data_IF_968601267959
#
_entry.id   IF_968601267959
#
_cell.length_a   1.000
_cell.length_b   1.000
_cell.length_c   1.000
_cell.angle_alpha   90.00
_cell.angle_beta   90.00
_cell.angle_gamma   90.00
#
_symmetry.space_group_name_H-M   'P 1'
#
loop_
_entity.id
_entity.type
_entity.pdbx_description
1 polymer ?
#
# COMPACT_ATOMS: atom_id res chain seq x y z
N UNK A 1 9.44 7.24 6.58
CA UNK A 1 8.69 7.86 5.96
C UNK A 1 9.62 9.00 4.86
N UNK A 2 9.31 9.21 3.76
CA UNK A 2 10.05 9.94 2.96
C UNK A 2 9.27 11.21 2.39
N UNK A 3 9.21 12.27 2.67
CA UNK A 3 8.28 13.73 2.41
C UNK A 3 8.64 14.06 0.98
N UNK A 4 8.00 13.37 0.28
CA UNK A 4 8.56 14.01 -1.20
C UNK A 4 7.84 15.07 -1.25
N UNK A 5 8.50 16.58 -2.10
CA UNK A 5 8.23 17.56 -2.34
C UNK A 5 7.66 17.99 -3.66
N UNK A 6 6.30 18.19 -3.35
CA UNK A 6 5.15 18.12 -4.55
C UNK A 6 5.20 19.00 -5.60
N UNK A 7 6.68 19.71 -5.40
CA UNK A 7 6.70 20.73 -6.32
C UNK A 7 7.53 20.08 -7.55
N UNK A 8 8.55 18.92 -7.37
CA UNK A 8 9.12 18.40 -8.36
C UNK A 8 8.51 17.94 -9.75
N UNK A 9 7.37 17.56 -9.31
CA UNK A 9 5.84 16.76 -10.97
C UNK A 9 5.76 18.07 -11.41
N UNK A 10 5.77 19.29 -11.01
CA UNK A 10 4.77 20.46 -11.36
C UNK A 10 6.36 20.80 -12.42
N UNK A 11 7.53 21.00 -11.84
CA UNK A 11 8.70 21.89 -12.38
C UNK A 11 9.41 20.92 -13.58
N UNK A 12 9.20 19.80 -13.74
CA UNK A 12 10.06 18.60 -14.47
C UNK A 12 9.69 19.35 -16.50
N UNK A 13 8.37 19.77 -16.41
CA UNK A 13 8.17 20.93 -17.58
C UNK A 13 9.14 21.57 -18.14
N UNK A 14 10.45 21.80 -17.35
CA UNK A 14 10.64 23.48 -17.48
C UNK A 14 12.51 23.22 -17.39
N UNK A 15 13.09 22.15 -16.63
CA UNK A 15 14.15 22.60 -16.81
C UNK A 15 15.37 21.55 -17.02
N UNK A 16 15.98 21.90 -17.98
CA UNK A 16 17.23 20.35 -18.23
C UNK A 16 18.21 20.52 -16.86
N UNK A 17 18.09 19.29 -16.24
CA UNK A 17 19.11 19.06 -15.46
C UNK A 17 19.15 18.08 -14.03
N UNK A 18 18.52 17.07 -13.83
CA UNK A 18 18.30 16.62 -12.68
C UNK A 18 18.30 14.93 -13.36
N UNK A 19 19.54 14.47 -14.16
CA UNK A 19 19.27 13.17 -13.80
C UNK A 19 19.68 12.15 -12.61
N UNK A 20 19.96 12.69 -11.92
CA UNK A 20 20.68 12.07 -10.45
C UNK A 20 19.91 11.54 -9.42
N UNK A 21 18.28 11.78 -9.48
CA UNK A 21 17.18 11.94 -8.35
C UNK A 21 16.51 10.74 -8.44
N UNK A 22 16.08 10.85 -10.06
CA UNK A 22 14.60 9.68 -10.69
C UNK A 22 15.32 8.42 -10.38
N UNK A 23 16.19 8.14 -10.70
CA UNK A 23 16.64 6.81 -10.57
C UNK A 23 16.79 6.46 -9.08
N UNK A 24 17.18 7.26 -7.90
CA UNK A 24 16.88 6.71 -6.83
C UNK A 24 15.38 6.40 -6.30
N UNK A 25 14.18 7.36 -6.99
CA UNK A 25 13.24 7.14 -6.93
C UNK A 25 12.24 5.91 -7.79
N UNK A 26 13.16 5.11 -8.37
CA UNK A 26 12.73 4.08 -9.07
C UNK A 26 12.85 2.75 -8.20
N UNK A 27 14.03 2.88 -7.62
CA UNK A 27 14.44 2.07 -6.75
C UNK A 27 13.57 2.15 -5.41
N UNK A 28 13.39 3.56 -4.73
CA UNK A 28 12.30 3.47 -3.66
C UNK A 28 10.90 2.92 -4.08
N UNK A 29 10.22 2.94 -4.71
CA UNK A 29 9.49 2.97 -5.42
C UNK A 29 9.40 1.09 -6.02
N UNK A 30 10.34 0.21 -5.84
CA UNK A 30 9.81 -0.73 -5.91
C UNK A 30 10.02 -1.90 -4.28
N UNK A 31 10.72 -1.15 -3.76
CA UNK A 31 10.81 -1.72 -2.50
C UNK A 31 9.70 -1.28 -1.22
N UNK A 32 8.87 -0.26 -2.16
CA UNK A 32 8.02 0.65 -1.15
C UNK A 32 6.91 -0.60 -0.33
N UNK A 33 6.25 -0.69 0.70
CA UNK A 33 6.04 -1.34 1.22
C UNK A 33 3.91 -1.07 0.65
N UNK A 34 3.78 0.07 1.11
CA UNK A 34 2.79 0.47 0.93
C UNK A 34 2.59 1.94 0.26
N UNK A 35 2.18 2.41 -1.24
CA UNK A 35 2.36 3.87 -1.39
C UNK A 35 1.35 4.64 -1.00
N UNK A 36 1.74 6.24 -0.82
CA UNK A 36 0.74 6.92 -0.22
C UNK A 36 0.17 7.93 -1.39
N UNK A 37 -1.10 8.22 -1.85
CA UNK A 37 -0.78 9.43 -2.99
C UNK A 37 -1.78 10.72 -2.53
N UNK A 38 -1.15 11.77 -2.39
CA UNK A 38 -2.15 12.83 -1.86
C UNK A 38 -2.96 13.57 -3.11
N UNK A 39 -3.76 13.47 -2.78
CA UNK A 39 -4.83 14.48 -3.67
C UNK A 39 -5.31 15.86 -3.18
N UNK A 40 -4.54 16.51 -3.41
CA UNK A 40 -5.39 17.82 -3.12
C UNK A 40 -6.77 18.52 -3.15
N UNK A 41 -7.27 18.10 -1.87
CA UNK A 41 -9.01 18.36 -1.88
C UNK A 41 -9.52 19.62 -2.58
N UNK A 42 -9.31 20.54 -2.47
CA UNK A 42 -8.91 22.18 -2.97
C UNK A 42 -8.68 22.09 -4.65
N UNK A 43 -7.81 21.60 -5.40
CA UNK A 43 -7.68 21.17 -6.65
C UNK A 43 -9.29 20.11 -7.10
N UNK A 44 -9.05 19.16 -5.96
CA UNK A 44 -10.38 18.14 -6.60
C UNK A 44 -11.91 18.63 -6.41
N UNK A 45 -12.00 19.90 -5.29
CA UNK A 45 -13.27 20.79 -5.72
C UNK A 45 -13.41 22.02 -6.77
N UNK A 46 -12.16 22.02 -6.98
CA UNK A 46 -12.16 23.17 -8.06
C UNK A 46 -12.85 22.14 -9.67
N UNK A 47 -12.31 20.86 -9.45
CA UNK A 47 -12.14 19.98 -10.53
C UNK A 47 -13.86 19.53 -10.51
N UNK A 48 -14.20 19.08 -9.38
CA UNK A 48 -16.06 18.73 -9.43
C UNK A 48 -16.43 20.10 -10.16
N UNK A 49 -16.62 21.18 -9.79
CA UNK A 49 -17.26 22.42 -9.88
C UNK A 49 -17.46 22.85 -11.25
N UNK A 50 -15.97 22.04 -12.06
CA UNK A 50 -15.92 23.12 -13.14
C UNK A 50 -16.47 21.75 -14.16
N UNK A 51 -17.37 20.85 -13.89
CA UNK A 51 -17.54 20.24 -14.49
C UNK A 51 -19.36 20.38 -15.29
N UNK A 52 -19.52 21.01 -15.99
CA UNK A 52 -20.86 21.39 -16.71
C UNK A 52 -20.49 23.10 -16.93
N UNK A 53 -19.25 23.44 -16.56
CA UNK A 53 -19.12 25.15 -16.55
C UNK A 53 -18.18 25.48 -17.95
N UNK A 54 -18.62 26.37 -18.95
CA UNK A 54 -17.84 26.18 -19.95
C UNK A 54 -16.38 27.30 -19.74
N UNK A 55 -16.11 27.66 -18.56
CA UNK A 55 -14.90 27.40 -18.79
C UNK A 55 -14.19 27.02 -17.13
N UNK A 56 -13.10 26.27 -18.14
CA UNK A 56 -12.27 25.09 -17.25
C UNK A 56 -11.52 26.74 -16.73
N UNK A 57 -11.13 26.61 -15.67
CA UNK A 57 -9.85 26.99 -15.05
C UNK A 57 -8.65 26.44 -15.48
N UNK A 58 -7.92 27.21 -16.14
CA UNK A 58 -6.58 26.55 -16.53
C UNK A 58 -5.78 25.40 -15.84
N UNK A 59 -5.82 25.72 -14.59
CA UNK A 59 -5.00 25.42 -13.33
C UNK A 59 -5.56 24.02 -13.29
N UNK A 60 -6.93 23.74 -13.44
CA UNK A 60 -7.74 22.54 -13.26
C UNK A 60 -7.61 21.41 -14.19
N UNK A 61 -7.48 22.65 -15.22
CA UNK A 61 -6.93 21.56 -17.00
C UNK A 61 -5.82 20.97 -16.48
N UNK A 62 -4.39 21.76 -16.51
CA UNK A 62 -3.26 21.76 -16.07
C UNK A 62 -3.34 20.10 -14.92
N UNK A 63 -3.90 20.69 -13.88
CA UNK A 63 -4.07 19.51 -12.80
C UNK A 63 -4.15 17.93 -13.15
N UNK A 64 -5.62 18.47 -14.24
CA UNK A 64 -6.64 16.86 -14.85
C UNK A 64 -5.31 16.13 -16.24
N UNK A 65 -4.56 17.00 -17.13
CA UNK A 65 -4.09 16.33 -17.87
C UNK A 65 -2.63 16.77 -17.65
N UNK A 66 -2.45 16.86 -17.02
CA UNK A 66 -0.91 16.97 -16.79
C UNK A 66 -0.30 16.17 -15.45
N UNK A 67 -0.45 16.96 -14.16
CA UNK A 67 -0.14 16.45 -12.78
C UNK A 67 -0.58 15.18 -12.43
N UNK A 68 -2.05 14.89 -12.75
CA UNK A 68 -2.49 13.46 -12.39
C UNK A 68 -2.16 12.08 -13.08
N UNK A 69 -2.22 12.50 -14.78
CA UNK A 69 -1.85 11.52 -15.30
C UNK A 69 -0.15 11.28 -14.99
N UNK A 70 0.97 12.21 -14.63
CA UNK A 70 2.16 11.77 -14.64
C UNK A 70 2.25 11.13 -13.00
N UNK A 71 1.68 11.41 -12.12
CA UNK A 71 1.28 11.14 -10.97
C UNK A 71 0.35 9.26 -11.00
N UNK A 72 -0.08 9.39 -11.96
CA UNK A 72 -0.50 7.90 -12.07
C UNK A 72 0.51 7.27 -12.80
N UNK A 73 1.20 7.15 -13.80
CA UNK A 73 2.30 6.24 -14.69
C UNK A 73 3.37 6.34 -13.64
N UNK A 74 3.37 7.17 -12.37
CA UNK A 74 4.83 6.53 -11.47
C UNK A 74 4.16 5.23 -10.06
N UNK A 75 2.65 5.39 -9.92
CA UNK A 75 2.20 4.85 -9.43
C UNK A 75 1.93 3.76 -10.35
N UNK A 76 2.09 3.44 -11.79
CA UNK A 76 1.68 2.30 -12.04
C UNK A 76 3.72 1.52 -12.35
N UNK A 77 4.32 2.35 -12.30
CA UNK A 77 6.10 1.82 -11.74
C UNK A 77 5.94 1.01 -10.81
N UNK A 78 5.52 1.55 -9.58
CA UNK A 78 5.43 0.56 -8.85
C UNK A 78 5.34 -0.90 -8.46
N UNK A 79 5.54 -1.66 -7.74
CA UNK A 79 5.31 -2.73 -7.66
C UNK A 79 3.89 -3.46 -7.54
N UNK A 80 2.98 -4.50 -8.75
CA UNK A 80 2.14 -4.49 -8.50
C UNK A 80 1.13 -4.95 -7.55
N UNK A 81 1.80 -5.86 -6.48
CA UNK A 81 1.26 -6.29 -5.14
C UNK A 81 1.37 -5.22 -4.23
N UNK A 82 2.47 -4.04 -4.82
CA UNK A 82 2.18 -3.02 -3.05
C UNK A 82 1.04 -2.32 -2.94
N UNK A 83 0.19 -2.36 -2.02
CA UNK A 83 -0.98 -1.22 -1.67
C UNK A 83 -0.91 0.11 -2.26
N UNK A 84 -2.07 0.51 -2.85
CA UNK A 84 -2.17 1.93 -3.20
C UNK A 84 -3.11 2.69 -2.24
N UNK A 85 -2.48 3.93 -1.61
CA UNK A 85 -3.82 4.79 -0.88
C UNK A 85 -4.12 5.90 -1.62
N UNK A 86 -4.80 6.08 -2.12
CA UNK A 86 -5.30 7.82 -2.52
C UNK A 86 -5.97 8.78 -1.20
N UNK A 87 -4.66 9.43 -0.88
CA UNK A 87 -5.46 10.25 0.48
C UNK A 87 -6.19 11.89 -0.23
N UNK A 88 -7.36 11.64 -0.22
CA UNK A 88 -8.07 13.20 -0.48
C UNK A 88 -7.59 14.29 0.84
N UNK A 89 -6.83 14.75 0.72
CA UNK A 89 -6.70 16.16 1.67
C UNK A 89 -7.38 16.91 1.86
N UNK A 90 -7.45 17.96 3.10
CA UNK A 90 -9.01 18.76 3.31
C UNK A 90 -9.91 18.32 2.92
N UNK A 91 -10.94 17.58 2.91
CA UNK A 91 -12.01 16.87 3.06
C UNK A 91 -12.52 17.59 3.39
N UNK A 92 -12.90 18.23 4.65
CA UNK A 92 -13.46 19.07 5.11
C UNK A 92 -14.33 20.27 4.12
N UNK A 93 -13.26 20.58 2.55
CA UNK A 93 -13.95 21.45 1.43
C UNK A 93 -14.93 20.62 0.62
N UNK A 94 -14.55 19.33 0.85
CA UNK A 94 -15.44 18.67 0.00
C UNK A 94 -17.04 17.39 0.44
N UNK A 95 -16.40 17.78 2.03
CA UNK A 95 -17.79 16.86 3.44
C UNK A 95 -19.55 17.07 2.58
N UNK A 96 -19.23 18.00 2.31
CA UNK A 96 -20.85 18.68 2.56
C UNK A 96 -21.20 19.05 0.92
N UNK A 97 -20.70 18.72 0.38
CA UNK A 97 -21.20 18.95 -1.41
C UNK A 97 -21.15 17.65 -1.53
N UNK A 98 -20.02 16.56 -1.98
CA UNK A 98 -19.61 15.53 -2.46
C UNK A 98 -19.41 14.44 -1.47
N UNK A 99 -19.70 13.58 -1.99
CA UNK A 99 -19.96 12.30 -1.25
C UNK A 99 -18.12 11.71 -1.87
N UNK A 100 -17.82 10.67 -0.99
CA UNK A 100 -16.83 9.89 -1.61
C UNK A 100 -17.13 9.10 -3.14
N UNK A 101 -18.37 8.30 -2.72
CA UNK A 101 -19.00 7.97 -4.45
C UNK A 101 -18.61 8.67 -5.36
N UNK A 102 -19.16 9.95 -5.60
CA UNK A 102 -19.51 11.09 -6.37
C UNK A 102 -17.57 10.98 -6.98
N UNK A 103 -16.91 11.52 -5.98
CA UNK A 103 -15.37 11.63 -6.53
C UNK A 103 -14.74 10.40 -7.05
N UNK A 104 -15.00 9.29 -6.65
CA UNK A 104 -14.36 8.02 -7.32
C UNK A 104 -15.15 7.86 -8.88
N UNK A 105 -16.64 8.26 -8.22
CA UNK A 105 -17.06 8.11 -10.05
C UNK A 105 -16.37 9.26 -10.96
N UNK A 106 -16.11 10.55 -10.40
CA UNK A 106 -15.87 11.65 -11.50
C UNK A 106 -14.42 11.34 -11.68
N UNK A 107 -13.55 10.85 -10.89
CA UNK A 107 -12.14 10.51 -11.42
C UNK A 107 -11.99 9.10 -12.36
N UNK A 108 -12.64 7.98 -11.92
CA UNK A 108 -12.64 6.98 -12.46
C UNK A 108 -13.14 7.33 -14.53
N UNK A 109 -14.02 8.28 -14.92
CA UNK A 109 -14.63 8.79 -15.50
C UNK A 109 -13.49 9.79 -16.72
N UNK A 110 -12.75 11.17 -15.33
CA UNK A 110 -12.03 11.76 -16.84
C UNK A 110 -10.83 11.61 -16.55
N UNK A 111 -10.32 10.59 -15.89
CA UNK A 111 -8.66 10.10 -16.00
C UNK A 111 -8.75 8.72 -16.37
N UNK A 112 -8.67 8.49 -17.62
CA UNK A 112 -7.81 7.47 -18.17
C UNK A 112 -6.93 6.59 -16.96
N UNK A 113 -5.64 7.39 -17.51
CA UNK A 113 -4.26 6.48 -16.32
C UNK A 113 -5.16 6.24 -14.83
N UNK A 114 -5.96 6.76 -13.90
CA UNK A 114 -6.65 6.75 -12.76
C UNK A 114 -7.45 5.17 -13.08
N UNK A 115 -8.15 5.62 -13.69
CA UNK A 115 -8.99 4.25 -14.10
C UNK A 115 -7.62 2.85 -14.30
N UNK A 116 -7.17 3.20 -15.04
CA UNK A 116 -6.09 1.98 -15.84
C UNK A 116 -5.48 1.75 -15.04
N UNK A 117 -4.57 2.02 -13.41
CA UNK A 117 -3.90 1.45 -12.19
C UNK A 117 -5.03 0.87 -11.38
N UNK A 118 -6.22 1.38 -10.73
CA UNK A 118 -7.36 0.97 -10.29
C UNK A 118 -7.69 -0.10 -10.60
N UNK A 119 -8.15 -0.70 -12.23
CA UNK A 119 -8.02 -1.95 -12.98
C UNK A 119 -7.19 -3.04 -12.92
N UNK A 120 -6.04 -2.60 -13.39
CA UNK A 120 -4.58 -2.99 -13.23
C UNK A 120 -4.13 -4.07 -11.92
N UNK A 121 -4.49 -3.05 -10.87
CA UNK A 121 -4.47 -3.56 -8.98
C UNK A 121 -5.38 -4.56 -8.86
N UNK A 122 -6.36 -4.80 -9.36
CA UNK A 122 -7.82 -4.79 -9.28
C UNK A 122 -7.75 -6.55 -9.56
N UNK A 123 -7.48 -6.36 -10.83
CA UNK A 123 -7.25 -7.82 -11.10
C UNK A 123 -5.79 -8.66 -10.98
N UNK A 124 -4.60 -8.06 -10.07
CA UNK A 124 -3.86 -9.15 -9.50
C UNK A 124 -4.10 -8.98 -7.84
N UNK A 125 -5.47 -8.69 -7.21
CA UNK A 125 -6.09 -8.55 -5.83
C UNK A 125 -5.45 -7.70 -4.94
N UNK A 126 -4.49 -6.72 -5.67
CA UNK A 126 -3.56 -5.69 -4.43
C UNK A 126 -5.25 -4.45 -4.51
N UNK A 127 -5.06 -4.29 -3.54
CA UNK A 127 -5.66 -3.05 -2.12
C UNK A 127 -5.41 -1.84 -3.19
N UNK A 128 -6.47 -1.18 -3.18
CA UNK A 128 -6.26 0.33 -3.84
C UNK A 128 -7.66 0.95 -3.24
N UNK A 129 -7.08 1.78 -2.06
CA UNK A 129 -8.36 2.93 -1.39
C UNK A 129 -8.04 4.51 -2.10
N UNK A 130 -9.34 5.05 -1.81
CA UNK A 130 -9.45 6.09 -1.56
C UNK A 130 -9.93 6.54 -0.24
N UNK A 131 -8.78 7.39 0.63
CA UNK A 131 -9.02 8.30 1.87
C UNK A 131 -9.49 9.12 2.01
N UNK A 132 -10.66 9.58 2.49
CA UNK A 132 -10.53 10.82 2.51
C UNK A 132 -10.04 11.39 3.87
N UNK A 133 -9.44 12.85 4.61
CA UNK A 133 -8.53 13.17 5.13
C UNK A 133 -8.76 14.51 5.53
N UNK A 134 -9.07 15.39 6.72
CA UNK A 134 -8.71 16.39 7.08
C UNK A 134 -7.72 16.47 8.06
N UNK A 135 -6.22 17.36 8.48
CA UNK A 135 -6.43 17.04 9.26
C UNK A 135 -6.14 18.89 10.04
N UNK A 136 -6.73 19.29 9.86
CA UNK A 136 -7.45 20.76 10.80
C UNK A 136 -9.11 20.91 10.50
N UNK A 137 -9.87 19.79 9.84
CA UNK A 137 -11.37 19.65 10.41
C UNK A 137 -11.90 20.93 9.75
N UNK A 138 -13.61 20.85 9.88
CA UNK A 138 -14.21 21.86 9.83
C UNK A 138 -14.09 23.10 10.42
N UNK A 139 -13.97 24.19 10.12
CA UNK A 139 -14.48 25.63 11.02
C UNK A 139 -12.72 26.13 11.10
N UNK A 140 -11.64 25.22 10.98
CA UNK A 140 -10.62 26.00 11.31
C UNK A 140 -9.91 26.90 10.35
N UNK A 141 -10.48 26.33 9.17
CA UNK A 141 -9.90 27.09 7.58
C UNK A 141 -11.20 27.42 6.93
N UNK A 142 -11.23 28.36 6.43
CA UNK A 142 -12.34 28.98 4.68
C UNK A 142 -11.50 28.97 4.00
N UNK A 143 -12.00 28.50 2.33
CA UNK A 143 -11.95 29.19 1.42
C UNK A 143 -12.24 30.31 1.03
N UNK A 144 -11.68 31.20 0.38
CA UNK A 144 -12.19 32.81 0.15
C UNK A 144 -12.32 32.71 -1.31
N UNK A 145 -12.93 33.38 -2.07
CA UNK A 145 -13.66 33.34 -3.32
C UNK A 145 -12.35 33.73 -3.65
N UNK A 146 -11.40 34.10 -3.88
CA UNK A 146 -9.86 34.40 -4.42
C UNK A 146 -9.39 33.26 -4.07
N UNK A 147 -9.85 32.46 -4.04
CA UNK A 147 -8.80 30.59 -3.90
C UNK A 147 -7.67 30.79 -2.58
N UNK A 148 -7.53 31.57 -1.75
CA UNK A 148 -6.87 31.47 -0.68
C UNK A 148 -7.64 30.93 0.69
N UNK A 149 -6.76 30.38 1.98
CA UNK A 149 -7.52 30.02 2.94
C UNK A 149 -7.42 30.82 4.10
N UNK A 150 -8.25 31.21 4.17
CA UNK A 150 -8.39 31.73 5.16
C UNK A 150 -8.45 31.36 6.84
N UNK A 151 -7.46 31.46 7.99
CA UNK A 151 -7.54 30.92 9.00
C UNK A 151 -8.62 31.21 10.02
N UNK A 152 -9.60 30.38 10.67
CA UNK A 152 -10.52 31.02 11.12
C UNK A 152 -10.09 31.17 12.80
N UNK A 153 -11.11 31.24 13.72
CA UNK A 153 -10.52 31.16 14.95
C UNK A 153 -11.21 29.77 16.05
N UNK A 154 -11.38 29.06 15.29
CA UNK A 154 -11.97 27.26 15.41
C UNK A 154 -10.89 26.81 15.83
N UNK A 155 -11.20 25.71 16.56
CA UNK A 155 -10.07 24.27 17.42
C UNK A 155 -9.79 23.76 15.81
N UNK A 156 -8.88 23.10 15.73
CA UNK A 156 -8.59 22.20 14.69
C UNK A 156 -9.29 20.91 15.40
N UNK A 157 -10.00 20.10 14.36
CA UNK A 157 -10.56 19.21 14.63
C UNK A 157 -10.04 17.83 13.17
N UNK A 158 -9.14 17.16 13.32
CA UNK A 158 -8.79 16.31 12.59
C UNK A 158 -9.80 15.21 12.49
N UNK A 159 -9.78 14.58 11.21
CA UNK A 159 -10.13 13.78 10.53
C UNK A 159 -9.53 12.41 9.67
N UNK A 160 -9.53 11.42 10.18
CA UNK A 160 -9.30 10.34 9.32
C UNK A 160 -7.36 10.04 9.14
N UNK A 161 -6.84 11.00 10.06
CA UNK A 161 -5.36 11.68 9.98
C UNK A 161 -4.71 10.24 9.99
N UNK A 162 -5.00 9.40 11.06
CA UNK A 162 -4.14 7.76 11.07
C UNK A 162 -4.69 6.58 10.53
N UNK A 163 -5.87 6.91 9.60
CA UNK A 163 -6.33 5.82 8.85
C UNK A 163 -5.12 5.80 7.75
N UNK A 164 -4.93 6.36 7.21
CA UNK A 164 -3.76 5.69 5.32
C UNK A 164 -2.64 4.70 6.27
N UNK A 165 -1.87 5.48 7.67
CA UNK A 165 -1.27 4.55 8.13
C UNK A 165 -1.27 3.81 9.15
N UNK A 166 -2.50 3.40 9.81
CA UNK A 166 -3.26 2.34 9.65
C UNK A 166 -3.67 0.91 8.18
N UNK A 167 -3.78 2.14 7.45
CA UNK A 167 -3.90 0.94 6.05
C UNK A 167 -2.86 -0.28 5.91
N UNK A 168 -1.51 1.06 5.32
CA UNK A 168 -0.32 0.98 5.14
C UNK A 168 0.50 -0.10 5.79
N UNK A 169 0.37 -0.20 7.21
CA UNK A 169 1.19 -1.49 8.10
C UNK A 169 0.20 -2.32 8.11
N UNK A 170 -0.71 -2.52 8.19
CA UNK A 170 -2.08 -3.75 8.10
C UNK A 170 -1.55 -4.73 6.79
N UNK A 171 -2.02 -3.76 6.12
CA UNK A 171 -2.43 -4.66 4.45
C UNK A 171 -0.94 -5.32 4.03
N UNK A 172 0.41 -5.08 4.22
CA UNK A 172 1.89 -5.79 4.24
C UNK A 172 1.52 -6.84 4.98
N UNK A 173 0.63 -6.90 5.96
CA UNK A 173 0.93 -8.43 7.33
C UNK A 173 -0.29 -9.69 6.18
N UNK A 174 -1.53 -8.70 6.08
CA UNK A 174 -2.36 -9.70 5.47
C UNK A 174 -2.34 -10.43 4.05
N UNK A 175 -1.36 -9.50 3.47
CA UNK A 175 -0.62 -9.44 2.00
C UNK A 175 0.18 -10.55 2.24
N UNK A 176 1.17 -10.67 3.12
CA UNK A 176 1.83 -12.06 3.62
C UNK A 176 1.27 -13.22 4.41
N UNK A 177 0.25 -12.82 4.97
CA UNK A 177 -0.46 -14.30 5.98
C UNK A 177 -1.16 -14.79 4.62
N UNK A 178 -1.46 -14.51 3.68
CA UNK A 178 -1.77 -14.89 1.87
C UNK A 178 -1.31 -15.39 0.79
N UNK A 179 0.05 -15.54 1.80
CA UNK A 179 1.12 -16.06 0.36
C UNK A 179 1.21 -17.75 0.63
N UNK A 180 0.90 -18.37 -0.08
CA UNK A 180 0.48 -20.05 -0.16
C UNK A 180 2.11 -20.15 1.23
N UNK A 181 2.19 -20.88 2.19
CA UNK A 181 2.83 -21.32 3.21
C UNK A 181 3.60 -21.86 2.66
N UNK A 182 5.40 -21.41 3.15
CA UNK A 182 6.24 -21.81 2.47
C UNK A 182 6.29 -23.38 1.78
N UNK A 183 6.87 -22.58 0.33
CA UNK A 183 6.85 -24.22 -0.57
C UNK A 183 7.68 -25.55 0.71
N UNK A 184 6.76 -26.72 0.48
CA UNK A 184 7.14 -27.92 1.30
C UNK A 184 8.62 -28.19 0.68
N UNK A 185 9.27 -28.19 2.19
CA UNK A 185 10.62 -28.73 2.30
C UNK A 185 11.37 -28.92 1.03
N UNK A 186 12.10 -28.29 0.55
CA UNK A 186 12.80 -28.37 -0.93
C UNK A 186 13.97 -29.50 -0.81
N UNK A 187 13.69 -30.55 -0.89
CA UNK A 187 14.41 -31.51 -0.69
C UNK A 187 16.13 -31.44 -1.76
N UNK A 188 16.74 -31.02 -1.58
CA UNK A 188 18.04 -30.62 -2.19
C UNK A 188 18.45 -31.87 -2.86
N UNK A 189 19.19 -31.74 -4.16
CA UNK A 189 19.96 -33.07 -4.61
C UNK A 189 20.55 -33.65 -3.75
N UNK A 190 21.51 -32.92 -2.01
CA UNK A 190 22.02 -34.23 -1.93
C UNK A 190 21.34 -35.03 -0.37
N UNK A 191 19.89 -34.38 -0.71
CA UNK A 191 19.25 -35.47 0.01
C UNK A 191 18.77 -36.57 -0.37
N UNK A 192 18.56 -36.52 -1.75
CA UNK A 192 18.05 -37.44 -2.55
C UNK A 192 19.13 -38.30 -2.71
N UNK A 193 20.56 -37.51 -2.63
CA UNK A 193 21.63 -38.82 -2.78
C UNK A 193 21.85 -39.69 -1.68
N UNK A 194 21.34 -38.74 -0.02
CA UNK A 194 21.44 -39.37 0.94
C UNK A 194 20.87 -40.36 1.40
N UNK A 195 19.28 -40.32 0.89
CA UNK A 195 18.17 -41.56 0.85
C UNK A 195 18.52 -42.59 0.12
N UNK A 196 18.67 -42.35 -0.94
CA UNK A 196 19.28 -43.19 -2.13
C UNK A 196 20.20 -43.83 -1.11
N UNK A 197 21.33 -43.61 -0.70
CA UNK A 197 22.65 -44.07 -0.26
C UNK A 197 21.99 -44.95 0.88
N UNK A 198 21.33 -44.70 1.78
CA UNK A 198 20.57 -45.15 3.21
C UNK A 198 19.88 -46.49 2.53
N UNK A 199 18.86 -46.23 1.25
CA UNK A 199 18.20 -47.27 0.75
C UNK A 199 18.94 -48.42 0.47
N UNK A 200 20.06 -47.94 -0.28
CA UNK A 200 21.02 -49.39 -0.93
C UNK A 200 21.76 -49.99 0.16
N UNK A 201 22.37 -49.04 1.37
CA UNK A 201 23.20 -49.55 2.46
C UNK A 201 22.14 -50.80 3.37
N UNK A 202 20.87 -50.01 3.82
CA UNK A 202 19.81 -50.70 4.11
C UNK A 202 19.39 -52.48 3.37
N UNK A 203 19.57 -52.72 2.48
CA UNK A 203 19.49 -53.64 1.62
C UNK A 203 20.70 -55.00 1.85
N UNK A 204 22.08 -54.20 2.13
CA UNK A 204 23.05 -54.97 2.58
C UNK A 204 23.23 -55.82 3.97
N UNK A 205 23.27 -56.87 4.06
CA UNK A 205 22.86 -57.33 5.17
C UNK A 205 24.35 -56.72 6.31
N UNK A 206 25.19 -56.89 5.46
CA UNK A 206 26.56 -56.53 6.43
C UNK A 206 26.72 -55.11 7.38
N UNK A 207 25.80 -54.17 6.41
CA UNK A 207 25.97 -52.71 6.69
C UNK A 207 24.81 -52.09 7.32
N UNK A 208 23.67 -52.78 7.64
CA UNK A 208 22.50 -52.17 8.07
C UNK A 208 22.79 -51.45 9.23
N UNK A 209 23.44 -51.44 10.27
CA UNK A 209 23.91 -50.70 11.28
C UNK A 209 24.49 -49.80 11.25
N UNK A 210 25.68 -49.05 10.11
CA UNK A 210 25.95 -48.04 9.97
C UNK A 210 25.49 -46.97 9.36
N UNK A 211 24.52 -47.56 7.59
CA UNK A 211 23.54 -46.81 7.21
C UNK A 211 22.45 -45.85 8.16
N UNK A 212 21.79 -46.41 9.27
CA UNK A 212 21.25 -46.25 10.07
C UNK A 212 21.87 -44.64 10.84
N UNK A 213 23.13 -45.44 11.22
CA UNK A 213 23.76 -43.58 12.70
C UNK A 213 24.03 -43.10 11.71
N UNK A 214 24.43 -43.20 10.20
CA UNK A 214 25.10 -42.26 9.52
C UNK A 214 24.32 -41.13 8.99
N UNK A 215 22.39 -41.95 8.89
CA UNK A 215 21.26 -41.40 8.64
C UNK A 215 20.56 -40.17 9.38
N UNK A 216 20.90 -40.86 11.62
CA UNK A 216 20.39 -40.26 12.23
C UNK A 216 20.96 -39.42 12.38
N UNK A 217 22.51 -38.94 12.55
CA UNK A 217 23.59 -38.07 12.72
C UNK A 217 23.27 -37.11 11.61
N UNK A 218 23.01 -37.39 10.45
CA UNK A 218 22.92 -35.90 9.49
C UNK A 218 21.76 -35.60 9.56
N UNK A 219 20.30 -36.47 9.98
CA UNK A 219 19.63 -35.55 9.79
C UNK A 219 19.12 -34.74 11.01
N UNK A 220 19.72 -35.55 12.56
CA UNK A 220 20.06 -34.61 13.40
C UNK A 220 20.76 -33.72 13.28
N UNK A 221 22.28 -33.71 12.59
CA UNK A 221 22.75 -32.23 12.73
C UNK A 221 21.86 -31.27 11.59
N UNK A 222 20.63 -31.60 10.80
CA UNK A 222 20.38 -30.79 10.00
C UNK A 222 19.03 -30.00 10.43
N UNK A 223 18.50 -31.29 11.32
CA UNK A 223 17.32 -30.64 12.47
C UNK A 223 17.70 -29.54 13.39
N UNK A 224 19.21 -29.87 14.19
CA UNK A 224 19.66 -28.78 14.45
C UNK A 224 19.98 -27.41 14.07
N UNK A 225 20.87 -27.41 13.46
CA UNK A 225 21.11 -26.29 12.55
C UNK A 225 20.02 -25.58 11.58
N UNK A 226 19.09 -26.28 11.13
CA UNK A 226 17.35 -25.17 11.38
C UNK A 226 16.92 -24.88 12.35
N UNK A 227 16.43 -25.40 13.32
CA UNK A 227 16.48 -25.01 14.72
C UNK A 227 17.11 -24.29 15.76
N UNK A 228 18.74 -23.83 15.53
CA UNK A 228 19.14 -22.86 15.83
C UNK A 228 19.26 -21.93 14.76
N UNK A 229 19.09 -21.88 13.81
CA UNK A 229 18.62 -20.54 12.95
C UNK A 229 16.97 -19.67 13.40
N UNK A 230 16.35 -21.18 13.97
CA UNK A 230 15.41 -20.13 14.18
C UNK A 230 15.28 -19.93 15.60
N UNK A 231 16.05 -20.41 16.54
CA UNK A 231 15.40 -19.41 17.84
C UNK A 231 16.49 -18.61 17.80
N UNK A 232 17.67 -18.44 16.82
CA UNK A 232 18.86 -17.40 17.04
C UNK A 232 17.96 -15.94 16.19
N UNK A 233 16.83 -16.43 15.65
CA UNK A 233 15.74 -15.05 15.47
C UNK A 233 14.59 -15.08 16.44
N UNK A 234 14.45 -15.71 17.75
CA UNK A 234 13.43 -15.72 18.47
C UNK A 234 13.67 -15.55 20.15
N UNK A 235 14.93 -15.22 20.18
CA UNK A 235 15.70 -15.26 21.68
C UNK A 235 16.35 -13.97 22.37
N UNK A 236 15.65 -12.69 21.69
CA UNK A 236 16.02 -11.80 22.43
C UNK A 236 15.08 -10.56 22.39
N UNK A 237 14.46 -10.48 23.41
CA UNK A 237 13.32 -9.06 23.82
C UNK A 237 12.03 -9.45 22.97
N UNK A 238 11.63 -10.46 22.70
CA UNK A 238 10.54 -10.94 21.80
C UNK A 238 8.99 -10.53 22.92
N UNK A 239 9.33 -11.38 24.21
CA UNK A 239 7.54 -11.18 24.76
C UNK A 239 6.85 -9.69 24.91
N UNK A 240 8.00 -9.16 25.59
CA UNK A 240 7.23 -7.65 25.96
C UNK A 240 7.07 -6.98 24.98
N UNK A 241 8.04 -7.46 23.63
CA UNK A 241 7.69 -6.17 22.19
C UNK A 241 6.34 -7.01 21.41
N UNK A 242 5.91 -7.91 21.36
CA UNK A 242 5.21 -8.83 20.75
C UNK A 242 3.76 -8.60 21.22
N UNK A 243 3.29 -8.42 22.88
CA UNK A 243 2.38 -7.78 23.55
C UNK A 243 1.75 -6.34 23.29
N UNK A 244 2.96 -5.40 22.79
CA UNK A 244 2.89 -4.13 22.21
C UNK A 244 2.33 -3.99 20.85
N UNK A 245 2.75 -4.69 20.11
CA UNK A 245 3.01 -4.90 18.90
C UNK A 245 1.43 -5.44 18.55
N UNK A 246 1.02 -6.12 19.26
CA UNK A 246 -0.03 -6.74 18.76
C UNK A 246 -1.33 -5.78 19.41
N UNK A 247 -1.19 -4.97 20.30
CA UNK A 247 -1.94 -3.90 20.89
C UNK A 247 -2.10 -3.29 19.69
N UNK A 248 -0.93 -2.94 19.13
CA UNK A 248 -1.09 -1.64 18.30
C UNK A 248 -1.68 -1.93 17.12
N UNK A 249 -1.46 -3.27 16.42
CA UNK A 249 -2.31 -4.02 15.25
C UNK A 249 -3.66 -4.07 15.45
N UNK A 250 -3.88 -4.96 16.79
CA UNK A 250 -5.46 -4.50 16.94
C UNK A 250 -6.17 -3.08 17.11
N UNK A 251 -5.52 -1.96 17.56
CA UNK A 251 -6.10 -0.88 17.93
C UNK A 251 -6.07 -0.35 15.77
N UNK A 252 -5.54 -0.60 15.24
CA UNK A 252 -4.87 -0.34 14.14
C UNK A 252 -6.34 -0.93 12.86
N UNK A 253 -6.86 -2.11 12.90
CA UNK A 253 -7.36 -3.48 12.77
C UNK A 253 -9.01 -2.50 13.41
N UNK A 254 -9.00 -1.99 14.72
CA UNK A 254 -10.17 -1.25 14.60
C UNK A 254 -10.80 0.28 14.56
N UNK A 255 -9.86 0.86 14.27
CA UNK A 255 -9.82 1.89 13.39
C UNK A 255 -9.99 1.81 11.96
N UNK A 256 -9.42 1.10 11.38
CA UNK A 256 -9.93 0.49 9.73
C UNK A 256 -11.44 -0.17 9.43
N UNK A 257 -11.68 -1.25 10.87
CA UNK A 257 -13.60 -1.51 11.29
C UNK A 257 -14.19 -0.07 10.89
N UNK A 258 -14.08 0.16 11.52
CA UNK A 258 -14.50 2.20 12.14
C UNK A 258 -14.42 2.95 10.69
N UNK A 259 -13.57 2.93 10.02
CA UNK A 259 -13.48 3.77 8.82
C UNK A 259 -14.21 2.86 7.97
N UNK A 260 -13.81 2.18 7.61
CA UNK A 260 -14.73 0.82 6.47
C UNK A 260 -16.38 0.68 6.96
N UNK A 261 -16.67 1.17 8.44
CA UNK A 261 -18.48 1.19 8.22
C UNK A 261 -18.93 2.87 7.95
N UNK A 262 -17.95 3.90 8.23
CA UNK A 262 -18.10 5.68 7.55
C UNK A 262 -17.72 5.50 6.01
N UNK A 263 -17.22 4.73 5.53
CA UNK A 263 -16.74 5.17 4.30
C UNK A 263 -16.53 3.39 3.55
N UNK A 264 -17.84 3.12 3.24
CA UNK A 264 -17.75 1.56 2.55
C UNK A 264 -17.27 1.88 1.31
N UNK A 265 -17.50 3.16 0.71
CA UNK A 265 -16.82 3.37 -1.35
C UNK A 265 -14.99 3.67 -1.48
N UNK A 266 -14.76 3.47 0.03
CA UNK A 266 -13.28 4.03 0.24
C UNK A 266 -12.06 2.70 -0.84
N UNK A 267 -12.62 1.63 -0.77
CA UNK A 267 -12.19 0.43 -1.23
C UNK A 267 -12.64 0.76 -2.71
N UNK A 268 -11.32 1.09 -3.92
CA UNK A 268 -11.52 1.47 -5.43
C UNK A 268 -11.36 -0.04 -5.98
N UNK A 269 -10.93 -1.40 -5.69
CA UNK A 269 -10.81 -2.44 -6.20
C UNK A 269 -12.13 -3.30 -6.05
N UNK A 270 -12.77 -3.13 -4.69
CA UNK A 270 -14.34 -3.55 -4.68
C UNK A 270 -15.03 -2.54 -5.47
N UNK A 271 -15.15 -2.68 -6.81
CA UNK A 271 -16.68 -2.05 -7.58
C UNK A 271 -17.74 -2.95 -7.57
N UNK A 272 -18.78 -3.71 -6.96
CA UNK A 272 -20.05 -4.29 -7.09
C UNK A 272 -20.17 -3.32 -8.64
N UNK A 273 -20.42 -4.44 -9.72
CA UNK A 273 -21.52 -4.01 -11.11
C UNK A 273 -21.81 -2.55 -11.27
N UNK A 274 -20.84 -1.50 -11.48
CA UNK A 274 -21.29 -0.14 -12.09
C UNK A 274 -21.90 -0.90 -13.70
N UNK A 275 -22.47 -1.79 -13.85
CA UNK A 275 -23.40 -1.79 -15.36
C UNK A 275 -24.43 -2.20 -14.95
N UNK A 276 -25.17 -1.17 -14.46
CA UNK A 276 -26.74 -1.42 -14.38
C UNK A 276 -27.41 0.31 -14.47
N UNK A 277 -27.81 0.89 -16.10
CA UNK A 277 -28.89 1.69 -16.61
C UNK A 277 -27.97 2.66 -16.81
#
# INVERSE_FOLDING_TARGET
>A
MIDYKGGLITDISDDEGIDGDFDNLETYLEEADAVLVILDGQKLLAFMQSHGSHNEHKNVSRWLHQDLPNLMQMVDECNKHTPVHFIISKWDLLEGSYSLVNIKKHLLKAVPEFSNVVQNRRKVGCPVRLIPVSSLGKGFAALQPDGQMKKLSGNPHPMNVEVPLAFALTERLKNQTDRPKQKPFKLTVWDWVMIGFCIITALHEIVRGIGIVVALVYFGFRLLTNNRKRNERLSSSTLSNEDAFEKVLSNLQEIQKQFNTNFSSSDLAKISSLNSR
#
